data_IF_837329423277
#
_entry.id   IF_837329423277
#
_cell.length_a   1.000
_cell.length_b   1.000
_cell.length_c   1.000
_cell.angle_alpha   90.00
_cell.angle_beta   90.00
_cell.angle_gamma   90.00
#
_symmetry.space_group_name_H-M   'P 1'
#
loop_
_entity.id
_entity.type
_entity.pdbx_description
1 polymer ?
#
# COMPACT_ATOMS: atom_id res chain seq x y z
N UNK A 1 13.62 4.07 31.14
CA UNK A 1 13.52 3.26 29.66
C UNK A 1 14.33 3.89 28.48
N UNK A 2 15.83 3.13 28.16
CA UNK A 2 16.29 3.37 27.26
C UNK A 2 15.86 3.23 25.44
N UNK A 3 16.02 4.43 25.04
CA UNK A 3 15.73 4.42 23.89
C UNK A 3 15.54 3.24 22.53
N UNK A 4 16.80 2.15 23.01
CA UNK A 4 16.95 0.97 22.25
C UNK A 4 16.23 -0.15 22.69
N UNK A 5 14.95 -0.04 23.57
CA UNK A 5 14.32 -1.06 24.19
C UNK A 5 13.05 -0.79 23.70
N UNK A 6 12.73 0.37 22.48
CA UNK A 6 11.64 0.63 21.94
C UNK A 6 11.77 -0.07 20.67
N UNK A 7 13.12 -0.38 20.09
CA UNK A 7 13.05 -0.59 18.41
C UNK A 7 12.74 -2.51 18.56
N UNK A 8 11.88 -2.94 19.59
CA UNK A 8 11.69 -4.37 18.88
C UNK A 8 10.38 -4.34 19.45
N UNK A 9 9.31 -5.06 18.90
CA UNK A 9 8.38 -5.34 18.59
C UNK A 9 7.77 -5.64 20.02
N UNK A 10 8.51 -6.22 20.76
CA UNK A 10 8.72 -6.49 22.40
C UNK A 10 8.47 -5.57 23.39
N UNK A 11 9.20 -4.52 23.16
CA UNK A 11 9.43 -3.44 23.76
C UNK A 11 8.53 -2.19 23.70
N UNK A 12 7.84 -1.86 22.74
CA UNK A 12 6.67 -1.00 22.51
C UNK A 12 5.72 -1.90 22.74
N UNK A 13 5.03 -2.82 22.80
CA UNK A 13 3.81 -3.54 23.13
C UNK A 13 3.47 -3.71 24.96
N UNK A 14 5.27 -3.92 25.42
CA UNK A 14 4.91 -3.76 26.82
C UNK A 14 5.11 -2.42 27.38
N UNK A 15 5.59 -1.62 26.68
CA UNK A 15 5.69 -0.01 26.96
C UNK A 15 3.88 0.41 26.80
N UNK A 16 2.92 0.02 25.73
CA UNK A 16 1.61 0.12 25.71
C UNK A 16 0.66 -0.16 26.66
N UNK A 17 0.97 -1.55 26.97
CA UNK A 17 0.44 -2.23 28.02
C UNK A 17 0.77 -1.44 29.19
N UNK A 18 1.81 -1.18 29.78
CA UNK A 18 2.39 -0.02 30.97
C UNK A 18 1.39 1.36 31.31
N UNK A 19 1.45 1.67 29.70
CA UNK A 19 0.46 3.43 30.08
C UNK A 19 -0.88 2.89 29.99
N UNK A 20 -1.69 1.63 29.45
CA UNK A 20 -2.82 1.40 30.14
C UNK A 20 -2.92 0.83 31.31
N UNK A 21 -2.44 0.24 31.65
CA UNK A 21 -2.40 -0.50 33.13
C UNK A 21 -2.37 0.88 34.33
N UNK A 22 -1.43 1.82 34.03
CA UNK A 22 -0.63 3.09 34.76
C UNK A 22 -1.81 3.66 35.00
N UNK A 23 -3.16 3.76 34.22
CA UNK A 23 -4.45 4.74 34.26
C UNK A 23 -3.94 5.72 34.30
N UNK A 24 -3.02 6.30 33.30
CA UNK A 24 -2.86 7.52 32.44
C UNK A 24 -4.08 8.25 32.04
N UNK A 25 -5.11 7.35 31.21
CA UNK A 25 -6.65 7.75 31.08
C UNK A 25 -7.44 7.66 31.98
N UNK A 26 -7.34 7.17 33.48
CA UNK A 26 -8.82 7.98 34.51
C UNK A 26 -9.11 9.32 34.82
N UNK A 27 -9.86 9.71 33.75
CA UNK A 27 -10.44 10.92 34.50
C UNK A 27 -10.64 12.20 33.36
N UNK A 28 -10.33 11.88 32.14
CA UNK A 28 -10.59 12.65 30.92
C UNK A 28 -12.43 12.16 30.59
N UNK A 29 -13.06 12.99 31.45
CA UNK A 29 -14.24 13.07 31.43
C UNK A 29 -14.26 14.55 30.13
N UNK A 30 -15.31 13.90 29.06
CA UNK A 30 -16.02 14.36 28.21
C UNK A 30 -14.78 15.96 26.87
N UNK A 31 -14.08 15.71 26.83
CA UNK A 31 -12.76 16.71 26.49
C UNK A 31 -12.20 16.23 25.57
N UNK A 32 -12.39 15.87 24.72
CA UNK A 32 -11.79 15.62 23.01
C UNK A 32 -10.81 15.71 23.03
N UNK A 33 -9.77 15.49 23.29
CA UNK A 33 -8.54 15.50 23.97
C UNK A 33 -8.02 14.23 24.33
N UNK A 34 -8.57 13.30 25.06
CA UNK A 34 -8.63 12.21 25.12
C UNK A 34 -8.76 10.86 24.08
N UNK A 35 -9.67 10.96 23.92
CA UNK A 35 -10.25 10.35 22.40
C UNK A 35 -9.15 10.37 21.00
N UNK A 36 -8.24 11.70 21.01
CA UNK A 36 -7.98 11.94 20.06
C UNK A 36 -6.29 11.42 20.29
N UNK A 37 -5.93 11.73 21.13
CA UNK A 37 -4.99 10.88 21.84
C UNK A 37 -4.78 9.83 21.69
N UNK A 38 -5.86 8.86 22.08
CA UNK A 38 -6.03 7.11 21.81
C UNK A 38 -6.29 7.09 20.21
N UNK A 39 -6.98 7.57 19.89
CA UNK A 39 -6.57 7.47 18.02
C UNK A 39 -5.48 8.05 17.78
N UNK A 40 -4.56 8.38 17.99
CA UNK A 40 -3.33 8.92 17.60
C UNK A 40 -2.27 7.92 17.81
N UNK A 41 -2.12 7.54 19.03
CA UNK A 41 -1.62 6.58 19.75
C UNK A 41 -1.85 5.27 19.11
N UNK A 42 -3.52 5.10 18.82
CA UNK A 42 -3.45 3.45 17.91
C UNK A 42 -2.96 3.42 16.69
N UNK A 43 -3.02 4.56 16.03
CA UNK A 43 -2.53 5.14 14.62
C UNK A 43 -1.32 5.31 14.34
N UNK A 44 -0.54 4.99 15.59
CA UNK A 44 0.80 5.50 15.87
C UNK A 44 1.93 4.05 16.12
N UNK A 45 0.68 3.12 17.11
CA UNK A 45 1.11 1.81 17.60
C UNK A 45 0.75 1.28 16.22
N UNK A 46 -0.28 0.84 15.51
CA UNK A 46 -0.28 0.46 13.67
C UNK A 46 0.66 0.72 13.13
N UNK A 47 1.14 1.90 13.13
CA UNK A 47 2.56 2.02 12.16
C UNK A 47 3.51 1.62 12.40
N UNK A 48 3.35 1.33 14.18
CA UNK A 48 4.69 0.56 14.76
C UNK A 48 4.73 -0.99 14.91
N UNK A 49 3.24 -1.77 14.84
CA UNK A 49 3.20 -3.01 14.79
C UNK A 49 2.97 -3.47 13.32
N UNK A 50 3.89 -2.69 12.48
CA UNK A 50 4.02 -3.18 10.95
C UNK A 50 4.74 -3.84 11.01
N UNK A 51 4.88 -5.39 10.09
CA UNK A 51 5.97 -6.41 10.08
C UNK A 51 7.05 -5.11 10.19
N UNK A 52 8.37 -6.00 10.14
CA UNK A 52 9.40 -5.45 9.96
C UNK A 52 9.55 -5.68 8.13
N UNK A 53 8.79 -6.88 7.71
CA UNK A 53 9.02 -6.83 6.12
C UNK A 53 8.15 -5.89 5.75
N UNK A 54 6.61 -5.42 6.34
CA UNK A 54 5.96 -4.70 5.70
C UNK A 54 6.61 -3.37 5.51
N UNK A 55 7.49 -2.41 6.83
CA UNK A 55 8.60 -1.86 6.49
C UNK A 55 9.68 -1.71 5.54
N UNK A 56 10.52 -2.57 5.41
CA UNK A 56 11.35 -3.19 4.41
C UNK A 56 10.36 -2.80 2.94
N UNK A 57 9.24 -3.54 2.62
CA UNK A 57 8.25 -3.62 1.35
C UNK A 57 8.04 -1.77 1.25
N UNK A 58 8.24 -0.96 1.97
CA UNK A 58 7.38 0.26 1.95
C UNK A 58 8.69 0.96 1.06
N UNK A 59 10.16 0.53 2.14
CA UNK A 59 11.24 1.71 1.76
C UNK A 59 11.55 1.02 0.37
N UNK A 60 11.53 -0.44 -0.34
CA UNK A 60 12.05 -0.77 -1.57
C UNK A 60 11.15 0.02 -2.09
N UNK A 61 9.91 0.15 -2.42
CA UNK A 61 8.51 1.05 -3.19
C UNK A 61 9.17 2.03 -3.24
N UNK A 62 9.88 3.33 -2.25
CA UNK A 62 10.21 4.38 -2.25
C UNK A 62 11.35 4.56 -3.18
N UNK A 63 12.08 3.78 -2.97
CA UNK A 63 13.69 2.88 -3.97
C UNK A 63 13.30 2.88 -5.52
N UNK A 64 12.31 2.23 -5.70
CA UNK A 64 11.48 2.28 -7.05
C UNK A 64 11.05 3.37 -7.41
N UNK A 65 10.37 4.17 -6.64
CA UNK A 65 9.62 5.42 -6.89
C UNK A 65 10.87 6.33 -7.59
N UNK A 66 11.89 6.10 -7.07
CA UNK A 66 13.31 6.81 -7.36
C UNK A 66 14.00 6.36 -8.47
N UNK A 67 14.12 5.24 -8.35
CA UNK A 67 14.61 4.60 -9.80
C UNK A 67 13.71 4.92 -10.75
N UNK A 68 12.42 4.71 -10.94
CA UNK A 68 11.49 5.60 -12.01
C UNK A 68 11.67 7.10 -12.53
N UNK A 69 12.01 7.40 -11.33
CA UNK A 69 12.33 8.87 -11.97
C UNK A 69 13.87 9.27 -12.63
N UNK A 70 14.76 8.72 -11.80
CA UNK A 70 16.09 8.54 -12.75
C UNK A 70 16.01 7.77 -14.24
N UNK A 71 15.12 7.07 -14.59
CA UNK A 71 14.88 6.11 -15.56
C UNK A 71 15.19 4.90 -15.69
N UNK A 72 15.82 4.10 -14.66
CA UNK A 72 16.21 2.62 -14.23
C UNK A 72 14.88 2.08 -14.22
N UNK A 73 14.52 1.78 -15.06
CA UNK A 73 12.91 0.77 -14.75
C UNK A 73 13.78 -0.81 -14.86
N UNK A 74 14.68 -1.09 -15.18
CA UNK A 74 14.70 -3.03 -14.64
C UNK A 74 15.12 -2.47 -13.38
N UNK A 75 15.94 -1.96 -12.89
CA UNK A 75 16.15 -1.55 -11.42
C UNK A 75 14.69 -1.60 -10.38
N UNK A 76 14.36 -0.65 -10.86
CA UNK A 76 12.75 -0.55 -10.53
C UNK A 76 11.80 -1.58 -10.26
N UNK A 77 11.60 -2.38 -11.48
CA UNK A 77 11.50 -3.53 -11.61
C UNK A 77 11.55 -4.80 -10.26
N UNK A 78 13.18 -4.54 -10.77
CA UNK A 78 13.43 -5.57 -9.39
C UNK A 78 13.78 -5.19 -7.81
N UNK A 79 13.03 -4.02 -7.03
CA UNK A 79 13.11 -3.61 -6.32
C UNK A 79 11.22 -4.24 -5.49
N UNK A 80 10.37 -3.54 -6.63
CA UNK A 80 9.07 -4.37 -6.80
C UNK A 80 8.77 -5.85 -6.43
N UNK A 81 10.11 -6.50 -7.16
CA UNK A 81 10.22 -7.94 -7.39
C UNK A 81 10.29 -8.52 -5.43
N UNK A 82 11.42 -8.06 -5.10
CA UNK A 82 11.11 -8.15 -3.63
C UNK A 82 10.88 -7.67 -2.75
N UNK A 83 10.07 -6.57 -3.08
CA UNK A 83 9.01 -5.97 -2.00
C UNK A 83 7.69 -7.10 -1.82
N UNK A 84 7.26 -7.65 -2.88
CA UNK A 84 6.00 -8.19 -3.24
C UNK A 84 6.85 -9.69 -2.85
N UNK A 85 8.26 -10.28 -2.54
CA UNK A 85 8.53 -11.72 -1.81
C UNK A 85 8.26 -11.59 -0.53
N UNK A 86 8.58 -10.57 0.08
CA UNK A 86 8.33 -9.93 1.46
C UNK A 86 7.19 -10.31 1.76
N UNK A 87 6.73 -9.30 1.08
CA UNK A 87 5.02 -9.40 1.82
C UNK A 87 4.14 -9.85 0.37
N UNK A 88 3.99 -11.12 0.27
CA UNK A 88 2.79 -11.42 -0.85
C UNK A 88 1.15 -10.91 -1.01
N UNK A 89 0.66 -10.58 0.67
CA UNK A 89 -0.67 -10.82 0.66
C UNK A 89 -1.17 -9.01 1.39
N UNK A 90 0.28 -8.41 1.69
CA UNK A 90 0.37 -6.94 2.67
C UNK A 90 -0.88 -6.04 2.25
N UNK A 91 -1.17 -5.20 3.48
CA UNK A 91 -1.48 -4.34 2.96
C UNK A 91 -1.61 -3.15 1.75
N UNK A 92 0.12 -2.90 1.53
CA UNK A 92 0.72 -2.21 0.64
C UNK A 92 0.77 -3.11 -1.21
N UNK A 93 0.70 -4.37 -0.95
CA UNK A 93 1.22 -5.22 -2.22
C UNK A 93 0.33 -5.08 -3.50
N UNK A 94 -1.29 -4.23 -3.11
CA UNK A 94 -2.17 -4.06 -4.51
C UNK A 94 -1.50 -2.69 -5.13
N UNK A 95 -0.53 -1.98 -4.33
CA UNK A 95 0.13 -0.79 -5.05
C UNK A 95 1.14 -0.95 -5.48
N UNK A 96 2.48 -1.90 -4.94
CA UNK A 96 3.26 -2.46 -5.41
C UNK A 96 2.84 -3.13 -7.07
N UNK A 97 1.97 -3.92 -6.61
CA UNK A 97 1.30 -4.75 -8.07
C UNK A 97 1.47 -3.89 -9.20
N UNK A 98 0.38 -2.58 -8.53
CA UNK A 98 0.02 -1.50 -9.55
C UNK A 98 1.32 -1.00 -10.45
N UNK A 99 1.84 -0.49 -9.50
CA UNK A 99 3.47 0.57 -9.72
C UNK A 99 3.80 -0.69 -11.08
N UNK A 100 4.68 -1.81 -10.22
CA UNK A 100 5.33 -2.69 -11.25
C UNK A 100 4.50 -3.20 -12.61
N UNK A 101 3.04 -3.06 -12.73
CA UNK A 101 2.14 -3.48 -13.76
C UNK A 101 3.05 -2.21 -14.92
N UNK A 102 2.78 -0.43 -14.07
CA UNK A 102 2.81 0.38 -15.51
C UNK A 102 4.70 0.21 -15.70
N UNK A 103 5.11 -0.43 -15.19
CA UNK A 103 6.79 -0.71 -15.29
C UNK A 103 6.64 -1.53 -16.80
N UNK A 104 6.42 -3.08 -16.66
CA UNK A 104 6.23 -3.83 -16.99
C UNK A 104 5.34 -3.75 -18.67
N UNK A 105 4.28 -2.31 -18.82
CA UNK A 105 3.75 -2.36 -19.48
C UNK A 105 5.04 -1.38 -20.57
N UNK A 106 5.47 -0.57 -20.10
CA UNK A 106 6.80 0.47 -20.83
C UNK A 106 7.71 -0.11 -21.28
N UNK A 107 8.38 -1.35 -20.51
CA UNK A 107 8.84 -2.41 -21.23
C UNK A 107 8.51 -3.37 -22.44
N UNK A 108 6.84 -3.64 -22.08
CA UNK A 108 6.42 -4.27 -23.96
C UNK A 108 6.19 -5.57 -22.97
N UNK A 109 6.20 -5.75 -21.51
CA UNK A 109 5.48 -7.52 -20.97
C UNK A 109 4.38 -6.71 -20.82
N UNK A 110 3.21 -6.90 -21.72
CA UNK A 110 1.73 -6.30 -21.24
C UNK A 110 1.22 -7.85 -20.62
N UNK A 111 1.53 -8.94 -20.68
CA UNK A 111 1.07 -10.14 -19.97
C UNK A 111 1.29 -10.03 -18.95
N UNK A 112 2.79 -9.71 -18.41
CA UNK A 112 3.31 -9.61 -17.23
C UNK A 112 2.38 -8.49 -16.13
N UNK A 113 2.26 -7.33 -17.08
CA UNK A 113 1.76 -6.11 -16.00
C UNK A 113 0.07 -6.60 -16.05
N UNK A 114 -0.58 -7.11 -16.80
CA UNK A 114 -2.10 -7.75 -16.94
C UNK A 114 -2.38 -9.08 -15.35
N UNK A 115 -1.03 -9.41 -15.37
CA UNK A 115 -1.14 -10.73 -14.60
C UNK A 115 -1.26 -9.87 -12.92
N UNK A 116 -0.48 -8.92 -12.96
CA UNK A 116 0.05 -7.80 -11.80
C UNK A 116 -1.28 -6.99 -11.22
N UNK A 117 -2.15 -6.52 -12.49
CA UNK A 117 -3.69 -5.48 -12.43
C UNK A 117 -4.50 -6.44 -11.43
N UNK A 118 -4.46 -7.95 -12.14
CA UNK A 118 -5.78 -9.02 -11.59
C UNK A 118 -5.39 -9.54 -10.43
N UNK A 119 -4.08 -9.32 -10.00
CA UNK A 119 -3.64 -9.74 -8.70
C UNK A 119 -3.90 -8.42 -7.71
N UNK A 120 -3.66 -7.24 -8.16
CA UNK A 120 -3.94 -6.11 -7.26
C UNK A 120 -5.50 -6.24 -7.24
N UNK A 121 -6.27 -6.33 -8.41
CA UNK A 121 -7.83 -5.73 -8.18
C UNK A 121 -8.53 -7.19 -7.51
N UNK A 122 -7.51 -8.57 -7.21
CA UNK A 122 -8.02 -9.62 -6.32
C UNK A 122 -7.46 -8.93 -4.79
N UNK A 123 -6.78 -8.74 -4.50
CA UNK A 123 -6.12 -8.70 -3.47
C UNK A 123 -7.09 -6.89 -2.54
N UNK A 124 -7.51 -6.31 -3.72
CA UNK A 124 -8.27 -5.07 -3.29
C UNK A 124 -9.27 -4.72 -4.00
N UNK A 125 -10.29 -5.40 -4.19
CA UNK A 125 -11.01 -5.05 -5.46
C UNK A 125 -12.32 -3.42 -5.50
N UNK A 126 -11.98 -2.99 -4.49
CA UNK A 126 -12.15 -1.47 -4.05
C UNK A 126 -11.27 -0.40 -4.56
N UNK A 127 -9.79 -1.09 -5.46
CA UNK A 127 -8.86 -0.64 -5.61
C UNK A 127 -8.50 0.43 -6.97
N UNK A 128 -9.54 1.36 -7.27
CA UNK A 128 -9.95 2.06 -8.77
C UNK A 128 -8.74 1.63 -9.61
N UNK A 129 -7.44 2.64 -9.24
CA UNK A 129 -5.94 2.45 -9.84
C UNK A 129 -5.67 1.14 -10.29
N UNK A 130 -6.29 -0.01 -9.85
CA UNK A 130 -5.80 -1.33 -10.26
C UNK A 130 -6.43 -1.53 -11.51
N UNK A 131 -7.64 -1.39 -11.76
CA UNK A 131 -8.93 -1.45 -12.58
C UNK A 131 -8.70 -0.29 -13.52
N UNK A 132 -8.13 1.23 -13.63
CA UNK A 132 -7.65 1.85 -14.27
C UNK A 132 -6.42 1.42 -15.20
N UNK A 133 -5.42 0.67 -14.38
CA UNK A 133 -3.93 0.14 -14.92
C UNK A 133 -4.38 -1.10 -15.66
N UNK A 134 -5.19 -1.64 -15.39
CA UNK A 134 -5.58 -2.92 -15.85
C UNK A 134 -6.81 -2.75 -17.58
N UNK A 135 -7.23 -1.21 -17.54
CA UNK A 135 -7.85 -0.66 -18.99
C UNK A 135 -6.59 -0.62 -19.81
N UNK A 136 -5.53 0.01 -19.42
CA UNK A 136 -4.23 0.62 -19.86
C UNK A 136 -4.16 -0.64 -20.74
N UNK A 137 -3.74 -1.66 -19.76
CA UNK A 137 -3.50 -2.74 -20.46
C UNK A 137 -3.55 -3.65 -21.30
N UNK A 138 -4.82 -3.51 -20.84
CA UNK A 138 -5.87 -4.08 -22.19
C UNK A 138 -6.05 -3.48 -23.32
N UNK A 139 -6.16 -2.25 -23.53
CA UNK A 139 -5.82 -1.24 -24.37
C UNK A 139 -4.19 -1.32 -25.19
N UNK A 140 -3.40 -2.07 -24.68
CA UNK A 140 -2.41 -1.93 -25.16
C UNK A 140 -2.28 -3.41 -26.12
N UNK A 141 -3.08 -4.12 -25.55
CA UNK A 141 -3.36 -5.68 -26.07
C UNK A 141 -4.62 -5.51 -27.45
N UNK A 142 -4.72 -4.43 -27.66
CA UNK A 142 -6.18 -4.26 -28.43
C UNK A 142 -7.39 -4.69 -28.10
N UNK A 143 -7.55 -5.17 -27.33
CA UNK A 143 -8.71 -5.46 -26.39
C UNK A 143 -9.38 -4.79 -25.86
N UNK A 144 -10.21 -3.82 -26.79
CA UNK A 144 -11.15 -2.56 -26.51
C UNK A 144 -11.95 -2.76 -25.41
N UNK A 145 -13.11 -3.78 -25.43
CA UNK A 145 -14.39 -4.30 -24.72
C UNK A 145 -13.81 -4.47 -23.88
N UNK A 146 -12.48 -5.23 -23.52
CA UNK A 146 -11.95 -5.25 -21.64
C UNK A 146 -11.70 -4.17 -21.21
N UNK A 147 -10.64 -3.39 -22.10
CA UNK A 147 -10.17 -1.84 -21.62
C UNK A 147 -11.82 -1.24 -20.87
N UNK A 148 -12.78 -1.03 -22.14
CA UNK A 148 -13.66 -0.41 -21.42
C UNK A 148 -14.72 -0.90 -20.30
N UNK A 149 -14.81 -1.92 -20.31
CA UNK A 149 -15.08 -2.75 -18.73
C UNK A 149 -14.44 -2.00 -17.85
N UNK A 150 -12.91 -2.24 -17.30
CA UNK A 150 -12.21 -2.31 -16.79
C UNK A 150 -11.66 -0.64 -16.42
N UNK A 151 -11.94 0.17 -17.48
CA UNK A 151 -12.33 1.72 -16.99
C UNK A 151 -13.61 1.76 -15.93
N UNK A 152 -14.84 1.94 -17.01
CA UNK A 152 -16.00 1.87 -16.16
C UNK A 152 -15.58 0.83 -14.54
N UNK A 153 -15.33 -0.31 -14.29
CA UNK A 153 -15.36 -0.45 -12.86
C UNK A 153 -14.42 0.48 -12.27
N UNK A 154 -13.99 0.78 -13.15
CA UNK A 154 -12.50 2.18 -12.50
C UNK A 154 -13.16 3.29 -11.83
N UNK A 155 -14.11 3.41 -12.66
CA UNK A 155 -15.38 5.01 -12.32
C UNK A 155 -16.11 4.77 -11.55
N UNK A 156 -16.34 3.78 -11.64
CA UNK A 156 -17.52 3.44 -10.86
C UNK A 156 -17.02 3.51 -8.78
N UNK A 157 -15.86 2.57 -8.77
CA UNK A 157 -14.92 3.04 -7.32
C UNK A 157 -14.50 4.20 -7.17
N UNK A 158 -13.84 5.08 -8.21
CA UNK A 158 -13.65 6.23 -7.56
C UNK A 158 -14.31 7.19 -8.69
N UNK A 159 -15.50 7.85 -8.02
CA UNK A 159 -16.46 8.52 -8.37
C UNK A 159 -15.71 9.86 -8.58
N UNK A 160 -14.82 10.49 -8.30
CA UNK A 160 -14.26 11.84 -8.25
C UNK A 160 -14.46 12.37 -9.67
N UNK A 161 -14.61 12.37 -10.45
CA UNK A 161 -15.32 13.76 -11.69
C UNK A 161 -16.94 12.89 -12.06
N UNK A 162 -18.10 13.61 -11.56
CA UNK A 162 -19.43 13.62 -12.46
C UNK A 162 -19.45 14.46 -13.19
N UNK A 163 -18.71 14.97 -13.97
CA UNK A 163 -18.84 16.34 -14.93
C UNK A 163 -18.67 16.08 -16.49
N UNK A 164 -19.63 15.73 -16.96
CA UNK A 164 -20.41 15.81 -18.33
C UNK A 164 -20.31 17.46 -17.93
#
# INVERSE_FOLDING_TARGET
LDEAGLTDDTGFAKFAEACEQKGFFVGCDEDDGGLMWMQRFRKMVGVYQRSPDDRKAEHLKSRASHFVRVGDIPRAIACYNEAIQLVPEGEQTHVILTSRAALLCREGDVNGALSDCKRAAALRPTYAKAYSRMGFVYACMERTEDAVAAYERAVALDPTDPSN
#
